data_IF_109105934727
#
_entry.id   IF_109105934727
#
_cell.length_a   1.000
_cell.length_b   1.000
_cell.length_c   1.000
_cell.angle_alpha   90.00
_cell.angle_beta   90.00
_cell.angle_gamma   90.00
#
_symmetry.space_group_name_H-M   'P 1'
#
loop_
_entity.id
_entity.type
_entity.pdbx_description
1 polymer ?
#
# COMPACT_ATOMS: atom_id res chain seq x y z
N UNK A 1 -6.87 22.86 3.38
CA UNK A 1 -7.70 21.62 2.87
C UNK A 1 -8.25 21.32 4.09
N UNK A 2 -9.86 20.55 4.14
CA UNK A 2 -10.36 20.25 5.31
C UNK A 2 -10.24 18.60 5.61
N UNK A 3 -10.28 18.86 7.19
CA UNK A 3 -9.43 16.70 7.32
C UNK A 3 -10.46 15.66 6.65
N UNK A 4 -12.02 16.32 6.37
CA UNK A 4 -12.74 15.44 6.02
C UNK A 4 -12.45 15.65 4.24
N UNK A 5 -11.60 16.57 3.56
CA UNK A 5 -11.03 16.23 2.70
C UNK A 5 -9.84 15.00 2.00
N UNK A 6 -9.28 15.57 2.78
CA UNK A 6 -7.93 14.46 2.99
C UNK A 6 -7.92 13.07 3.15
N UNK A 7 -9.00 12.65 4.18
CA UNK A 7 -9.98 11.77 4.12
C UNK A 7 -10.35 11.05 3.31
N UNK A 8 -11.16 11.84 2.51
CA UNK A 8 -12.04 10.68 1.55
C UNK A 8 -11.05 10.56 0.49
N UNK A 9 -9.58 12.02 0.22
CA UNK A 9 -9.07 11.21 -0.64
C UNK A 9 -7.91 10.08 -0.79
N UNK A 10 -8.03 9.98 0.32
CA UNK A 10 -7.40 8.81 1.25
C UNK A 10 -8.04 7.74 1.04
N UNK A 11 -9.26 7.49 1.53
CA UNK A 11 -9.92 6.57 1.21
C UNK A 11 -10.53 5.80 -0.04
N UNK A 12 -10.40 6.45 -1.09
CA UNK A 12 -10.38 6.97 -2.56
C UNK A 12 -9.12 6.37 -2.92
N UNK A 13 -8.35 7.10 -2.57
CA UNK A 13 -6.86 6.29 -3.07
C UNK A 13 -6.54 4.37 -2.75
N UNK A 14 -7.54 4.30 -1.59
CA UNK A 14 -7.40 2.43 -1.62
C UNK A 14 -8.18 1.39 -2.33
N UNK A 15 -9.31 2.12 -2.49
CA UNK A 15 -10.31 1.47 -3.11
C UNK A 15 -10.38 1.86 -4.68
N UNK A 16 -9.93 1.23 -5.06
CA UNK A 16 -10.17 1.51 -6.95
C UNK A 16 -11.10 1.78 -7.15
N UNK A 17 -11.52 2.76 -8.01
CA UNK A 17 -13.17 2.71 -8.85
C UNK A 17 -14.58 3.11 -7.75
N UNK A 18 -13.95 3.47 -6.86
CA UNK A 18 -14.72 3.94 -5.24
C UNK A 18 -15.15 5.50 -5.96
N UNK A 19 -16.69 5.66 -5.58
CA UNK A 19 -17.16 7.06 -5.84
C UNK A 19 -17.05 7.42 -4.65
N UNK A 20 -17.69 8.54 -4.10
CA UNK A 20 -18.08 9.50 -2.91
C UNK A 20 -19.34 8.65 -2.16
N UNK A 21 -20.03 7.91 -3.31
CA UNK A 21 -21.76 6.97 -3.02
C UNK A 21 -21.24 5.80 -2.61
N UNK A 22 -20.17 5.52 -3.06
CA UNK A 22 -19.47 3.84 -2.58
C UNK A 22 -20.71 3.68 -1.39
N UNK A 23 -20.62 2.13 -1.53
CA UNK A 23 -20.84 1.59 -0.21
C UNK A 23 -19.70 0.94 0.63
N UNK A 24 -19.46 1.52 1.55
CA UNK A 24 -18.24 0.80 2.40
C UNK A 24 -18.61 0.16 3.73
N UNK A 25 -18.46 -0.78 3.87
CA UNK A 25 -18.49 -1.53 5.48
C UNK A 25 -16.81 -1.65 5.70
N UNK A 26 -16.73 -1.10 7.05
CA UNK A 26 -15.88 -1.28 8.17
C UNK A 26 -15.84 -2.06 9.30
N UNK A 27 -15.58 -3.39 9.08
CA UNK A 27 -15.32 -4.16 10.22
C UNK A 27 -14.60 -3.59 11.31
N UNK A 28 -14.34 -3.59 12.82
CA UNK A 28 -13.44 -3.62 13.48
C UNK A 28 -13.25 -4.94 14.30
N UNK A 29 -12.35 -5.58 14.58
CA UNK A 29 -12.48 -6.46 15.49
C UNK A 29 -12.33 -5.97 17.13
N UNK A 30 -13.26 -6.46 17.51
CA UNK A 30 -13.03 -6.22 19.65
C UNK A 30 -12.83 -7.49 19.97
N UNK A 31 -12.39 -6.77 21.37
CA UNK A 31 -11.81 -8.06 22.02
C UNK A 31 -13.31 -8.68 22.72
N UNK A 32 -14.47 -8.57 22.35
CA UNK A 32 -15.87 -9.94 22.61
C UNK A 32 -16.26 -9.89 21.92
N UNK A 33 -15.79 -9.60 20.16
CA UNK A 33 -17.14 -9.22 18.90
C UNK A 33 -16.36 -8.35 18.26
N UNK A 34 -17.08 -8.26 16.55
CA UNK A 34 -16.80 -7.65 15.52
C UNK A 34 -17.81 -6.06 16.15
N UNK A 35 -17.03 -5.24 15.47
CA UNK A 35 -18.25 -4.03 15.26
C UNK A 35 -17.84 -3.82 13.64
N UNK A 36 -19.68 -3.31 12.98
CA UNK A 36 -19.39 -3.28 11.91
C UNK A 36 -19.95 -2.05 11.49
N UNK A 37 -19.63 -0.83 11.14
CA UNK A 37 -20.08 0.21 10.34
C UNK A 37 -20.72 -0.11 8.76
N UNK A 38 -21.48 0.42 8.32
CA UNK A 38 -21.67 0.83 6.97
C UNK A 38 -22.53 1.44 6.55
N UNK A 39 -21.64 2.82 5.44
CA UNK A 39 -21.91 3.94 4.93
C UNK A 39 -21.62 4.23 3.54
N UNK A 40 -21.66 5.56 3.33
CA UNK A 40 -20.14 5.96 2.11
C UNK A 40 -19.20 6.63 2.39
N UNK A 41 -18.27 6.57 1.49
CA UNK A 41 -17.01 6.87 1.94
C UNK A 41 -17.15 8.41 2.35
N UNK A 42 -18.00 9.09 1.53
CA UNK A 42 -18.09 10.60 2.01
C UNK A 42 -18.54 10.73 3.93
N UNK A 43 -19.50 9.58 4.09
CA UNK A 43 -19.91 9.31 5.63
C UNK A 43 -18.57 8.71 6.39
N UNK A 44 -18.14 7.99 6.23
CA UNK A 44 -16.82 7.82 6.35
C UNK A 44 -15.96 8.65 6.56
N UNK A 45 -15.57 9.57 5.66
CA UNK A 45 -14.35 10.59 5.95
C UNK A 45 -15.16 11.56 6.92
N UNK A 46 -16.55 12.13 7.37
CA UNK A 46 -17.17 12.90 8.07
C UNK A 46 -17.07 12.46 8.95
N UNK A 47 -17.02 10.86 9.73
CA UNK A 47 -17.31 10.24 11.32
C UNK A 47 -15.54 10.42 11.51
N UNK A 48 -14.94 10.15 10.69
CA UNK A 48 -13.74 10.28 11.11
C UNK A 48 -12.68 11.61 11.52
N UNK A 49 -12.91 12.61 10.41
CA UNK A 49 -12.95 13.99 11.20
C UNK A 49 -13.86 14.43 12.16
N UNK A 50 -15.02 14.02 12.52
CA UNK A 50 -15.81 14.46 13.39
C UNK A 50 -15.18 13.65 15.20
N UNK A 51 -14.55 12.45 15.09
CA UNK A 51 -13.80 11.73 15.82
C UNK A 51 -12.34 12.70 16.03
N UNK A 52 -12.17 12.99 15.65
CA UNK A 52 -10.31 13.83 15.07
C UNK A 52 -10.92 15.02 16.03
N UNK A 53 -11.70 15.76 15.15
CA UNK A 53 -12.03 17.59 15.59
C UNK A 53 -12.68 17.37 17.34
N UNK A 54 -13.67 16.81 17.03
CA UNK A 54 -14.49 16.66 18.32
C UNK A 54 -13.91 16.38 19.48
N UNK A 55 -12.56 15.30 19.16
CA UNK A 55 -12.03 14.45 20.81
C UNK A 55 -12.64 13.95 21.91
N UNK A 56 -13.97 13.86 21.03
CA UNK A 56 -15.34 13.11 21.97
C UNK A 56 -15.11 11.78 21.56
N UNK A 57 -15.44 10.87 22.50
CA UNK A 57 -15.90 9.52 21.96
C UNK A 57 -17.81 10.21 22.01
N UNK A 58 -18.06 10.31 20.01
CA UNK A 58 -19.27 10.18 19.83
C UNK A 58 -20.44 8.77 20.06
N UNK A 59 -21.16 8.83 21.57
CA UNK A 59 -21.41 7.96 21.57
C UNK A 59 -22.86 8.26 21.10
N UNK A 60 -22.77 6.61 19.89
CA UNK A 60 -24.24 6.39 19.21
C UNK A 60 -25.27 5.93 20.18
N UNK A 61 -26.61 6.42 20.23
CA UNK A 61 -28.07 6.37 20.45
C UNK A 61 -28.29 4.88 19.77
N UNK A 62 -27.96 4.11 20.23
CA UNK A 62 -28.38 2.54 19.99
C UNK A 62 -27.41 1.30 19.43
N UNK A 63 -27.52 0.72 19.91
CA UNK A 63 -26.18 -0.64 19.32
C UNK A 63 -24.99 -0.33 19.61
N UNK A 64 -23.91 -0.46 21.17
CA UNK A 64 -23.10 0.34 21.45
C UNK A 64 -21.60 -0.62 21.19
N UNK A 65 -20.59 -0.05 20.26
CA UNK A 65 -19.69 -0.68 20.30
C UNK A 65 -18.65 0.51 20.62
N UNK A 66 -17.73 0.55 21.84
CA UNK A 66 -16.59 1.30 22.77
C UNK A 66 -15.22 0.55 21.84
N UNK A 67 -15.03 1.75 20.75
CA UNK A 67 -13.86 2.14 19.99
C UNK A 67 -13.78 3.38 20.44
N UNK A 68 -12.66 3.42 21.20
CA UNK A 68 -11.73 4.69 21.76
C UNK A 68 -11.35 5.53 20.55
N UNK A 69 -11.80 6.51 20.14
CA UNK A 69 -10.97 7.47 19.19
C UNK A 69 -9.42 7.33 19.00
N UNK A 70 -8.77 6.72 20.01
CA UNK A 70 -7.20 6.33 20.22
C UNK A 70 -7.21 5.49 18.81
N UNK A 71 -8.28 4.27 19.20
CA UNK A 71 -8.08 2.91 18.62
C UNK A 71 -8.29 3.41 17.20
N UNK A 72 -9.39 4.07 16.63
CA UNK A 72 -9.76 4.34 15.29
C UNK A 72 -8.53 4.83 14.58
N UNK A 73 -8.11 5.94 15.01
CA UNK A 73 -6.86 6.41 14.91
C UNK A 73 -6.00 5.86 14.56
N UNK A 74 -5.64 5.09 15.43
CA UNK A 74 -4.43 4.20 15.25
C UNK A 74 -4.49 3.24 14.31
N UNK A 75 -5.82 2.52 13.90
CA UNK A 75 -5.92 2.12 13.25
C UNK A 75 -5.88 2.66 11.70
N UNK A 76 -6.01 3.72 11.70
CA UNK A 76 -6.58 4.61 10.64
C UNK A 76 -5.14 5.37 10.01
N UNK A 77 -4.13 5.47 10.69
CA UNK A 77 -2.65 5.79 10.53
C UNK A 77 -1.86 4.43 10.20
N UNK A 78 -1.74 3.14 11.02
CA UNK A 78 -1.48 1.82 10.55
C UNK A 78 -1.88 1.65 9.08
N UNK A 79 -3.61 1.82 8.84
CA UNK A 79 -4.19 1.48 6.95
C UNK A 79 -2.96 2.37 5.99
N UNK A 80 -3.03 3.67 6.89
CA UNK A 80 -2.43 4.37 5.72
C UNK A 80 -0.79 4.29 5.88
N UNK A 81 -0.46 4.43 6.82
CA UNK A 81 1.47 3.38 6.29
C UNK A 81 1.12 2.34 5.74
N UNK A 82 0.81 1.51 5.98
CA UNK A 82 0.99 0.15 5.02
C UNK A 82 0.51 0.36 3.58
N UNK A 83 -0.36 0.86 3.11
CA UNK A 83 -1.11 1.39 2.07
C UNK A 83 0.11 2.18 1.75
N UNK A 84 0.82 3.33 1.85
CA UNK A 84 2.11 3.94 1.37
C UNK A 84 3.33 3.11 1.41
N UNK A 85 3.47 2.01 2.49
CA UNK A 85 4.43 0.77 2.02
C UNK A 85 4.34 0.26 1.07
N UNK A 86 2.64 -0.14 0.51
CA UNK A 86 2.51 -1.47 -0.32
C UNK A 86 2.70 -0.22 -1.85
N UNK A 87 3.06 0.72 -1.75
CA UNK A 87 3.31 2.21 -3.03
C UNK A 87 4.48 1.93 -3.32
N UNK A 88 5.07 2.10 -4.59
CA UNK A 88 6.90 1.70 -5.06
C UNK A 88 7.43 3.17 -4.89
N UNK A 89 6.54 4.56 -4.77
CA UNK A 89 7.21 5.64 -4.27
C UNK A 89 7.47 5.65 -2.85
N UNK A 90 7.11 4.92 -1.98
CA UNK A 90 6.81 4.84 -0.63
C UNK A 90 8.29 4.98 -0.01
N UNK A 91 9.19 4.17 -0.38
CA UNK A 91 10.42 3.97 0.12
C UNK A 91 11.27 5.00 0.70
N UNK A 92 10.95 5.79 -0.41
CA UNK A 92 11.41 7.16 0.06
C UNK A 92 10.78 7.91 1.25
N UNK A 93 10.09 7.87 1.36
CA UNK A 93 9.06 8.78 2.47
C UNK A 93 9.31 8.12 3.85
N UNK A 94 9.72 6.60 3.99
CA UNK A 94 9.95 5.56 5.10
C UNK A 94 11.43 5.47 5.74
N UNK A 95 12.49 5.77 4.55
CA UNK A 95 13.90 5.92 5.36
C UNK A 95 13.75 6.99 6.16
N UNK A 96 13.09 8.30 6.58
CA UNK A 96 12.54 9.27 7.21
C UNK A 96 11.72 8.99 8.46
N UNK A 97 10.83 8.21 8.04
CA UNK A 97 10.57 7.34 9.73
C UNK A 97 10.62 6.06 10.05
N UNK A 98 11.93 5.69 9.76
CA UNK A 98 13.03 5.01 10.62
C UNK A 98 13.60 5.32 11.45
N UNK A 99 13.66 6.31 11.70
CA UNK A 99 14.63 7.20 12.53
C UNK A 99 13.30 8.35 13.46
N UNK A 100 12.01 8.00 13.14
CA UNK A 100 11.39 8.17 14.06
C UNK A 100 10.68 7.11 14.95
N UNK A 101 10.99 6.09 14.71
CA UNK A 101 10.80 4.69 15.30
C UNK A 101 10.70 4.93 17.01
N UNK A 102 11.18 6.30 17.80
CA UNK A 102 11.44 6.04 18.81
C UNK A 102 10.17 7.79 18.92
N UNK A 103 10.00 8.31 18.09
CA UNK A 103 9.63 9.66 18.22
C UNK A 103 7.79 9.65 18.51
N UNK A 104 7.82 10.24 20.05
CA UNK A 104 6.81 10.58 20.79
C UNK A 104 5.83 10.75 20.04
N UNK A 105 4.71 9.64 21.14
CA UNK A 105 2.86 10.08 20.83
C UNK A 105 3.05 11.41 21.75
N UNK A 106 3.30 12.35 20.60
CA UNK A 106 2.72 13.90 20.76
C UNK A 106 1.45 13.93 21.20
N UNK A 107 1.02 14.14 22.36
CA UNK A 107 -0.15 14.39 22.13
C UNK A 107 -0.94 15.59 22.56
N UNK A 108 0.12 16.74 21.93
CA UNK A 108 -0.69 18.05 21.35
C UNK A 108 -0.28 18.38 20.02
N UNK A 109 -2.04 18.55 19.94
CA UNK A 109 -2.47 18.86 18.32
C UNK A 109 -2.12 19.65 17.56
N UNK A 110 -1.12 20.82 17.80
CA UNK A 110 -0.88 21.38 17.49
C UNK A 110 0.39 20.93 16.86
N UNK A 111 0.92 20.02 17.54
CA UNK A 111 2.29 19.22 17.15
C UNK A 111 2.30 18.79 15.99
N UNK A 112 1.01 17.65 15.73
CA UNK A 112 0.07 17.36 14.43
C UNK A 112 -0.17 17.88 13.51
N UNK A 113 -0.92 19.16 13.91
CA UNK A 113 -1.04 20.41 12.44
C UNK A 113 0.11 20.92 12.39
N UNK A 114 1.48 21.16 12.82
CA UNK A 114 2.35 21.10 12.44
C UNK A 114 3.22 20.61 11.39
N UNK A 115 3.15 19.37 11.65
CA UNK A 115 3.46 18.43 10.97
C UNK A 115 2.96 18.33 9.57
N UNK A 116 2.04 18.09 9.19
CA UNK A 116 0.66 17.73 8.73
C UNK A 116 1.15 19.43 7.49
N UNK A 117 1.03 20.64 8.01
CA UNK A 117 1.68 22.02 7.16
C UNK A 117 3.27 21.67 6.69
N UNK A 118 3.87 20.81 7.58
CA UNK A 118 5.57 20.43 7.27
C UNK A 118 5.50 19.79 6.01
N UNK A 119 4.43 18.40 6.13
CA UNK A 119 4.52 17.52 4.86
C UNK A 119 3.60 18.40 3.46
N UNK A 120 2.64 19.12 3.78
CA UNK A 120 2.38 19.81 2.64
C UNK A 120 3.26 21.19 1.98
N UNK A 121 3.83 21.65 3.06
CA UNK A 121 5.09 22.55 2.32
C UNK A 121 5.84 21.59 1.59
N UNK A 122 6.64 20.35 1.72
CA UNK A 122 7.28 19.65 1.34
C UNK A 122 6.52 19.41 -0.13
N UNK A 123 5.74 18.91 0.21
CA UNK A 123 4.76 18.68 -1.51
C UNK A 123 4.83 19.54 -3.08
N UNK A 124 4.67 20.85 -1.80
CA UNK A 124 5.23 22.34 -2.88
C UNK A 124 6.79 22.56 -3.49
N UNK A 125 7.41 22.16 -3.00
CA UNK A 125 8.77 22.31 -3.01
C UNK A 125 9.17 21.77 -4.53
N UNK A 126 8.77 21.10 -4.73
CA UNK A 126 8.90 20.01 -5.74
C UNK A 126 8.72 21.00 -7.37
N UNK A 127 7.42 22.43 -7.13
CA UNK A 127 6.52 22.80 -8.10
C UNK A 127 7.73 24.44 -8.34
N UNK A 128 8.48 25.01 -7.70
CA UNK A 128 8.75 26.03 -7.43
C UNK A 128 10.44 26.18 -7.26
N UNK A 129 11.46 25.60 -7.59
CA UNK A 129 12.86 25.39 -7.40
C UNK A 129 13.35 24.81 -9.25
N UNK A 130 12.16 25.07 -10.63
CA UNK A 130 12.57 25.28 -11.51
C UNK A 130 14.06 24.15 -12.25
N UNK A 131 14.34 23.36 -11.42
CA UNK A 131 14.96 22.56 -11.93
C UNK A 131 14.50 21.39 -12.70
N UNK A 132 14.49 22.15 -14.03
CA UNK A 132 14.47 21.22 -15.24
C UNK A 132 16.07 20.75 -15.75
N UNK A 133 16.43 20.01 -14.76
CA UNK A 133 17.60 19.49 -15.00
C UNK A 133 17.52 18.39 -16.32
N UNK A 134 17.99 18.28 -17.25
CA UNK A 134 18.32 17.58 -18.26
C UNK A 134 18.19 15.92 -18.06
N UNK A 135 18.34 14.88 -16.93
CA UNK A 135 18.46 13.95 -16.31
C UNK A 135 17.99 13.14 -17.52
N UNK A 136 18.90 12.33 -17.47
CA UNK A 136 18.72 11.23 -18.49
C UNK A 136 17.69 10.38 -18.58
N UNK A 137 16.91 9.78 -19.11
CA UNK A 137 15.23 9.12 -19.57
C UNK A 137 15.79 8.34 -17.99
N UNK A 138 15.08 7.99 -16.92
CA UNK A 138 15.54 7.09 -15.95
C UNK A 138 15.38 5.89 -16.47
N UNK A 139 16.25 4.45 -16.34
CA UNK A 139 16.51 3.76 -16.88
C UNK A 139 15.10 2.84 -17.04
N UNK A 140 14.13 2.32 -18.00
CA UNK A 140 13.31 1.77 -18.22
C UNK A 140 13.70 0.11 -17.41
N UNK A 141 13.22 0.08 -16.32
CA UNK A 141 13.05 -1.82 -15.59
C UNK A 141 11.85 -2.11 -16.27
N UNK A 142 11.63 -3.55 -17.16
CA UNK A 142 10.69 -4.23 -17.33
C UNK A 142 10.37 -5.80 -16.73
N UNK A 143 9.53 -5.65 -16.29
CA UNK A 143 9.68 -7.06 -15.65
C UNK A 143 8.89 -8.19 -16.27
N UNK A 144 9.89 -9.42 -16.76
CA UNK A 144 9.59 -10.64 -17.34
C UNK A 144 9.01 -11.80 -16.22
N UNK A 145 7.99 -11.87 -16.08
CA UNK A 145 6.73 -13.54 -15.89
C UNK A 145 7.29 -14.63 -16.88
N UNK A 146 7.77 -15.41 -16.05
CA UNK A 146 8.71 -16.96 -16.35
C UNK A 146 7.91 -18.19 -15.46
N UNK A 147 7.75 -19.22 -16.09
CA UNK A 147 7.39 -20.32 -15.65
C UNK A 147 8.31 -21.57 -16.15
N UNK A 148 9.28 -21.61 -14.59
CA UNK A 148 10.83 -22.33 -15.45
C UNK A 148 11.24 -21.52 -16.10
N UNK A 149 11.30 -22.09 -17.82
CA UNK A 149 11.91 -21.67 -18.98
C UNK A 149 11.28 -21.07 -19.84
N UNK A 150 9.85 -21.14 -19.51
CA UNK A 150 8.70 -20.84 -20.04
C UNK A 150 8.39 -19.20 -19.94
N UNK A 151 8.48 -17.82 -21.06
CA UNK A 151 8.15 -16.69 -21.05
C UNK A 151 6.17 -16.94 -20.77
N UNK A 152 5.84 -16.00 -19.81
CA UNK A 152 3.77 -16.16 -19.78
C UNK A 152 3.72 -14.85 -19.84
N UNK A 153 4.83 -13.26 -19.90
CA UNK A 153 4.62 -12.16 -19.56
C UNK A 153 5.09 -11.08 -19.48
N UNK A 154 5.10 -9.77 -20.26
CA UNK A 154 5.84 -8.67 -19.85
C UNK A 154 5.46 -7.30 -19.37
N UNK A 155 5.86 -6.58 -18.40
CA UNK A 155 5.14 -5.88 -17.63
C UNK A 155 5.93 -4.59 -17.22
N UNK A 156 5.24 -3.23 -17.31
CA UNK A 156 5.96 -2.31 -16.85
C UNK A 156 6.27 -1.81 -15.08
N UNK A 157 6.13 -2.74 -14.57
CA UNK A 157 5.40 -2.73 -12.94
C UNK A 157 5.60 -4.29 -12.57
N UNK A 158 6.37 -4.14 -11.70
CA UNK A 158 6.95 -5.54 -10.65
C UNK A 158 5.42 -6.20 -10.06
N UNK A 159 4.35 -5.46 -9.89
CA UNK A 159 3.38 -5.75 -8.96
C UNK A 159 2.06 -6.76 -10.00
N UNK A 160 2.25 -5.88 -11.44
CA UNK A 160 1.49 -6.97 -12.44
C UNK A 160 1.60 -7.88 -12.51
N UNK A 161 3.38 -8.18 -12.62
CA UNK A 161 4.00 -9.46 -12.78
C UNK A 161 3.56 -10.46 -12.08
N UNK A 162 3.82 -10.31 -10.99
CA UNK A 162 3.65 -11.14 -9.63
C UNK A 162 2.01 -11.45 -10.01
N UNK A 163 0.71 -10.43 -10.07
CA UNK A 163 -0.10 -10.53 -9.88
C UNK A 163 -0.67 -11.72 -11.30
N UNK A 164 0.20 -11.21 -12.33
CA UNK A 164 -0.46 -12.70 -13.15
C UNK A 164 0.01 -14.18 -12.83
N UNK A 165 1.44 -14.40 -12.00
CA UNK A 165 1.66 -15.58 -12.13
C UNK A 165 1.00 -15.76 -10.84
N UNK A 166 0.36 -14.97 -10.09
CA UNK A 166 -0.38 -15.97 -8.53
C UNK A 166 -2.01 -16.24 -9.36
N UNK A 167 -2.47 -15.32 -10.62
CA UNK A 167 -3.64 -16.12 -11.28
C UNK A 167 -3.24 -17.07 -11.78
N UNK A 168 -2.00 -17.62 -12.29
CA UNK A 168 -1.63 -18.62 -13.11
C UNK A 168 -1.71 -19.79 -12.18
N UNK A 169 -1.14 -19.70 -10.82
CA UNK A 169 -1.25 -20.57 -9.82
C UNK A 169 -2.38 -20.81 -9.06
N UNK A 170 -3.24 -19.78 -9.20
CA UNK A 170 -4.79 -19.91 -8.91
C UNK A 170 -5.52 -20.87 -9.64
N UNK A 171 -5.18 -20.63 -10.78
CA UNK A 171 -6.21 -21.35 -11.86
C UNK A 171 -5.36 -22.91 -12.13
N UNK A 172 -4.23 -23.22 -11.39
CA UNK A 172 -3.86 -24.72 -11.27
C UNK A 172 -4.43 -25.71 -10.02
N UNK A 173 -4.90 -24.64 -9.32
CA UNK A 173 -5.41 -25.27 -8.28
C UNK A 173 -7.28 -25.16 -7.99
N UNK A 174 -7.95 -26.54 -7.50
CA UNK A 174 -9.19 -26.16 -6.98
C UNK A 174 -9.19 -24.87 -6.09
N UNK A 175 -10.73 -24.50 -6.67
CA UNK A 175 -11.25 -23.14 -5.91
C UNK A 175 -11.52 -23.11 -4.33
N UNK A 176 -12.14 -24.44 -4.18
CA UNK A 176 -12.06 -24.53 -2.76
C UNK A 176 -10.84 -25.04 -2.06
N UNK A 177 -9.72 -24.59 -2.57
CA UNK A 177 -8.28 -24.60 -1.56
C UNK A 177 -8.04 -23.50 -1.09
N UNK A 178 -7.23 -23.23 0.10
CA UNK A 178 -6.85 -21.78 0.48
C UNK A 178 -5.30 -21.64 0.11
N UNK A 179 -5.11 -20.76 -0.56
CA UNK A 179 -3.98 -20.59 -1.10
C UNK A 179 -3.57 -19.26 -0.45
N UNK A 180 -2.13 -19.11 -0.06
CA UNK A 180 -0.95 -18.08 0.69
C UNK A 180 0.06 -18.02 -0.35
N UNK A 181 0.31 -16.47 -0.91
CA UNK A 181 1.22 -16.21 -1.64
C UNK A 181 2.49 -15.47 -0.68
N UNK A 182 3.34 -16.29 -0.93
CA UNK A 182 4.97 -15.51 -0.64
C UNK A 182 6.09 -15.23 -1.77
N UNK A 183 6.49 -14.07 -2.25
CA UNK A 183 7.48 -13.88 -3.05
C UNK A 183 9.50 -14.00 -2.00
N UNK A 184 9.78 -14.98 -2.52
CA UNK A 184 11.27 -15.18 -2.06
C UNK A 184 12.41 -14.60 -3.47
N UNK A 185 12.96 -14.03 -2.97
CA UNK A 185 14.36 -14.11 -3.39
C UNK A 185 14.83 -14.91 -3.86
N UNK A 186 15.47 -14.90 -5.42
CA UNK A 186 16.46 -15.98 -5.98
C UNK A 186 17.97 -15.54 -5.94
N UNK A 187 18.52 -14.36 -5.55
CA UNK A 187 19.67 -13.89 -5.12
C UNK A 187 20.18 -13.82 -3.46
N UNK A 188 21.08 -13.82 -3.49
CA UNK A 188 21.41 -13.94 -1.74
C UNK A 188 21.31 -12.79 -0.98
N UNK A 189 21.84 -11.70 -1.50
CA UNK A 189 21.18 -9.76 -0.95
C UNK A 189 19.64 -9.77 -0.84
N UNK A 190 18.56 -10.36 -1.92
CA UNK A 190 17.56 -9.23 -1.46
C UNK A 190 17.34 -8.37 -2.21
N UNK A 191 17.95 -7.91 -2.79
CA UNK A 191 17.98 -6.69 -3.90
C UNK A 191 16.57 -6.86 -4.93
N UNK A 192 16.39 -5.80 -5.13
CA UNK A 192 15.02 -5.17 -5.71
C UNK A 192 15.61 -5.52 -7.39
N UNK A 193 16.71 -6.01 -8.02
CA UNK A 193 17.21 -6.61 -9.29
C UNK A 193 17.70 -7.80 -9.14
N UNK A 194 17.40 -8.46 -8.53
CA UNK A 194 17.15 -9.87 -8.18
C UNK A 194 15.86 -10.46 -8.62
N UNK A 195 15.99 -11.77 -9.41
CA UNK A 195 14.82 -12.52 -9.45
C UNK A 195 13.96 -13.33 -8.10
N UNK A 196 12.51 -13.02 -8.28
CA UNK A 196 11.81 -13.44 -7.40
C UNK A 196 10.91 -14.14 -7.89
N UNK A 197 10.78 -15.27 -6.95
CA UNK A 197 10.19 -16.71 -6.79
C UNK A 197 8.92 -17.02 -6.61
N UNK A 198 7.89 -17.29 -7.05
CA UNK A 198 6.33 -17.60 -6.25
C UNK A 198 6.27 -18.58 -5.49
N UNK A 199 6.22 -18.32 -4.34
CA UNK A 199 5.76 -19.63 -3.05
C UNK A 199 4.28 -19.37 -3.03
N UNK A 200 4.03 -20.66 -2.78
CA UNK A 200 2.46 -21.03 -2.68
C UNK A 200 2.36 -22.03 -1.25
N UNK A 201 1.64 -21.69 0.17
CA UNK A 201 1.54 -22.42 0.77
C UNK A 201 -0.08 -22.63 0.72
N UNK A 202 -0.34 -24.16 0.65
CA UNK A 202 -2.06 -24.89 0.22
C UNK A 202 -2.79 -25.19 1.39
N UNK A 203 -3.67 -24.92 1.99
CA UNK A 203 -4.44 -25.30 3.17
C UNK A 203 -3.62 -25.43 4.24
N UNK A 204 -2.56 -24.48 4.65
CA UNK A 204 -1.97 -24.79 6.32
C UNK A 204 -0.75 -25.19 5.82
N UNK A 205 -0.50 -26.12 4.60
CA UNK A 205 0.45 -26.72 4.61
C UNK A 205 1.95 -26.42 4.72
N UNK A 206 3.24 -26.93 4.17
CA UNK A 206 4.76 -26.66 4.05
C UNK A 206 4.52 -25.53 3.05
N UNK A 207 5.25 -24.62 2.65
CA UNK A 207 5.14 -23.52 1.71
C UNK A 207 6.05 -24.64 0.54
N UNK A 208 6.18 -23.96 -0.82
CA UNK A 208 6.18 -25.23 -2.07
C UNK A 208 6.69 -23.82 -2.90
N UNK A 209 8.10 -24.05 -3.77
CA UNK A 209 8.04 -23.42 -4.80
C UNK A 209 7.39 -23.41 -6.17
N UNK A 210 6.88 -22.65 -6.61
CA UNK A 210 5.58 -22.68 -7.74
C UNK A 210 6.30 -23.10 -9.19
N UNK A 211 7.67 -22.39 -9.05
CA UNK A 211 8.46 -22.33 -10.82
C UNK A 211 8.15 -21.22 -11.01
N UNK A 212 7.25 -20.14 -11.05
CA UNK A 212 6.54 -18.85 -11.19
C UNK A 212 7.63 -17.88 -11.04
N UNK A 213 8.55 -17.30 -11.77
CA UNK A 213 9.60 -16.32 -11.45
C UNK A 213 9.07 -14.95 -12.16
N UNK A 214 9.35 -13.66 -11.29
CA UNK A 214 9.18 -12.65 -11.97
C UNK A 214 10.99 -12.07 -12.10
N UNK A 215 11.58 -11.76 -13.24
CA UNK A 215 12.65 -11.22 -13.29
C UNK A 215 12.71 -9.62 -13.47
N UNK A 216 13.45 -8.84 -13.42
CA UNK A 216 13.93 -7.34 -13.59
C UNK A 216 14.58 -8.00 -14.80
N UNK A 217 14.36 -6.50 -15.91
CA UNK A 217 14.79 -6.49 -17.20
C UNK A 217 15.29 -5.15 -16.94
N UNK A 218 17.14 -4.22 -17.19
CA UNK A 218 17.15 -3.47 -18.06
C UNK A 218 16.90 -3.31 -19.25
N UNK A 219 16.01 -2.18 -19.95
CA UNK A 219 16.14 -1.70 -21.46
C UNK A 219 16.39 -0.41 -21.48
N UNK A 220 17.47 -0.87 -22.47
CA UNK A 220 18.30 0.43 -22.82
C UNK A 220 17.09 1.51 -23.79
N UNK A 221 17.02 2.62 -23.74
CA UNK A 221 16.39 3.59 -24.73
C UNK A 221 17.12 3.45 -25.99
N UNK A 222 18.58 3.01 -26.28
CA UNK A 222 18.97 3.00 -27.37
C UNK A 222 19.54 2.42 -28.13
N UNK A 223 19.38 1.10 -29.38
CA UNK A 223 20.18 0.27 -29.22
C UNK A 223 21.99 0.76 -29.39
N UNK A 224 22.46 0.08 -28.89
CA UNK A 224 24.43 0.55 -28.42
C UNK A 224 24.45 -1.07 -29.55
N UNK A 225 25.55 -0.95 -30.64
CA UNK A 225 25.99 -1.93 -31.70
C UNK A 225 27.45 -2.34 -31.11
N UNK A 226 27.74 -1.48 -30.02
CA UNK A 226 29.55 -2.06 -28.61
C UNK A 226 28.53 -2.56 -27.54
N UNK A 227 27.27 -2.61 -27.33
CA UNK A 227 26.48 -3.18 -26.09
C UNK A 227 26.75 -4.91 -26.04
N UNK A 228 27.78 -5.49 -25.37
CA UNK A 228 28.14 -7.21 -25.10
C UNK A 228 27.04 -7.84 -24.97
#
# INVERSE_FOLDING_TARGET
MSARTAITGAVLGVLPGATLDARVTVEQPLHTGRDTWTGTVDGLAERIADAIETGKDTQPGESTPTISARDARTAVLVSIARALREQPTGARLLDGLDELGEAVVCEDAREIAAWADALASVAHIDDDLGITSAQPPPAHTVYRAEHETIRVGHYTTEVEARRHCEALVSNEHPADRALLYTWASLGDDGDSDEPYELVVQVDGGDQQFTGYVVVPLDVADAYDPDAE
#
